data_IF_577967606277
#
_entry.id   IF_577967606277
#
_cell.length_a   1.000
_cell.length_b   1.000
_cell.length_c   1.000
_cell.angle_alpha   90.00
_cell.angle_beta   90.00
_cell.angle_gamma   90.00
#
_symmetry.space_group_name_H-M   'P 1'
#
loop_
_entity.id
_entity.type
_entity.pdbx_description
1 polymer ?
#
# COMPACT_ATOMS: atom_id res chain seq x y z
N UNK A 1 -27.41 -54.75 43.19
CA UNK A 1 -26.43 -54.28 42.50
C UNK A 1 -26.18 -54.00 41.32
N UNK A 2 -26.72 -52.30 40.79
CA UNK A 2 -27.10 -52.47 39.42
C UNK A 2 -26.01 -51.19 39.14
N UNK A 3 -25.32 -51.31 38.38
CA UNK A 3 -23.83 -50.44 37.82
C UNK A 3 -24.67 -49.69 36.52
N UNK A 4 -25.05 -48.68 36.58
CA UNK A 4 -25.50 -47.45 35.53
C UNK A 4 -24.28 -46.92 34.66
N UNK A 5 -23.85 -47.54 33.82
CA UNK A 5 -22.75 -47.22 32.34
C UNK A 5 -23.74 -45.89 31.68
N UNK A 6 -22.77 -44.73 32.30
CA UNK A 6 -23.05 -43.47 31.38
C UNK A 6 -21.88 -43.57 29.95
N UNK A 7 -22.64 -43.51 29.00
CA UNK A 7 -22.35 -43.35 27.90
C UNK A 7 -21.86 -41.69 28.00
N UNK A 8 -20.48 -41.77 27.32
CA UNK A 8 -20.55 -40.57 26.66
C UNK A 8 -20.86 -39.82 25.75
N UNK A 9 -21.33 -39.67 25.16
CA UNK A 9 -21.56 -39.09 24.01
C UNK A 9 -20.41 -38.16 22.98
N UNK A 10 -20.34 -38.30 22.29
CA UNK A 10 -19.25 -37.60 21.57
C UNK A 10 -19.38 -36.60 20.99
N UNK A 11 -19.45 -35.61 21.34
CA UNK A 11 -20.47 -34.02 20.35
C UNK A 11 -19.20 -33.84 18.82
N UNK A 12 -19.81 -34.50 17.78
CA UNK A 12 -18.72 -34.15 16.31
C UNK A 12 -18.78 -32.63 15.92
N UNK A 13 -17.71 -32.22 16.17
CA UNK A 13 -17.88 -31.04 15.62
C UNK A 13 -18.09 -30.68 13.75
N UNK A 14 -19.06 -30.50 13.82
CA UNK A 14 -19.58 -30.65 12.08
C UNK A 14 -18.73 -28.95 11.72
N UNK A 15 -17.88 -28.80 10.51
CA UNK A 15 -17.64 -27.71 9.96
C UNK A 15 -18.64 -26.85 9.54
N UNK A 16 -18.59 -26.06 9.74
CA UNK A 16 -19.25 -24.48 9.50
C UNK A 16 -19.02 -23.99 7.94
N UNK A 17 -19.46 -24.62 6.69
CA UNK A 17 -19.72 -24.21 5.82
C UNK A 17 -20.46 -23.13 5.44
N UNK A 18 -19.68 -22.11 5.29
CA UNK A 18 -20.20 -20.94 4.78
C UNK A 18 -20.91 -20.97 3.39
N UNK A 19 -21.97 -21.46 2.76
CA UNK A 19 -22.43 -21.30 1.66
C UNK A 19 -22.88 -19.77 1.54
N UNK A 20 -22.33 -18.83 1.10
CA UNK A 20 -22.80 -17.35 0.70
C UNK A 20 -23.83 -17.33 -0.73
N UNK A 21 -24.88 -17.95 -0.53
CA UNK A 21 -26.26 -17.25 -1.42
C UNK A 21 -26.03 -15.85 -1.86
N UNK A 22 -25.56 -15.98 -2.80
CA UNK A 22 -25.07 -14.15 -3.94
C UNK A 22 -26.68 -14.80 -4.53
N UNK A 23 -27.62 -13.52 -3.73
CA UNK A 23 -28.83 -13.16 -4.57
C UNK A 23 -28.57 -12.27 -5.50
N UNK A 24 -28.82 -12.72 -7.00
CA UNK A 24 -28.46 -11.55 -7.95
C UNK A 24 -30.20 -10.40 -7.95
N UNK A 25 -29.01 -9.36 -7.54
CA UNK A 25 -29.97 -8.26 -8.15
C UNK A 25 -29.02 -7.58 -8.94
N UNK A 26 -29.27 -7.12 -10.30
CA UNK A 26 -28.81 -7.04 -11.38
C UNK A 26 -28.30 -5.54 -11.36
N UNK A 27 -27.21 -5.22 -10.74
CA UNK A 27 -26.67 -4.02 -10.79
C UNK A 27 -26.17 -3.61 -12.55
N UNK A 28 -26.64 -2.48 -12.90
CA UNK A 28 -26.34 -2.19 -14.60
C UNK A 28 -24.94 -2.04 -14.55
N UNK A 29 -24.21 -3.45 -15.39
CA UNK A 29 -22.55 -3.21 -15.52
C UNK A 29 -22.22 -2.42 -16.30
N UNK A 30 -21.72 -0.97 -16.09
CA UNK A 30 -20.48 -0.07 -16.58
C UNK A 30 -19.38 -1.12 -16.81
N UNK A 31 -18.71 -1.53 -17.63
CA UNK A 31 -18.10 -2.11 -18.17
C UNK A 31 -16.80 -1.10 -18.11
N UNK A 32 -16.06 -1.66 -16.76
CA UNK A 32 -14.54 -1.06 -16.82
C UNK A 32 -14.35 -1.41 -17.75
N UNK A 33 -13.52 -1.04 -18.82
CA UNK A 33 -12.56 -1.20 -19.42
C UNK A 33 -11.47 -1.91 -19.04
N UNK A 34 -11.18 -3.54 -18.79
CA UNK A 34 -10.26 -4.20 -18.28
C UNK A 34 -9.13 -3.99 -19.24
N UNK A 35 -8.18 -3.06 -19.13
CA UNK A 35 -7.03 -3.11 -20.16
C UNK A 35 -6.42 -4.73 -20.18
N UNK A 36 -6.17 -4.42 -21.40
CA UNK A 36 -5.24 -5.52 -21.92
C UNK A 36 -4.18 -6.05 -21.46
N UNK A 37 -3.91 -6.86 -21.48
CA UNK A 37 -3.02 -7.46 -21.34
C UNK A 37 -1.56 -6.69 -21.93
N UNK A 38 -1.13 -6.32 -23.19
CA UNK A 38 -1.06 -5.48 -23.94
C UNK A 38 -0.27 -4.46 -23.64
N UNK A 39 -1.76 -3.41 -22.93
CA UNK A 39 -1.96 -2.06 -22.85
C UNK A 39 -0.78 -2.15 -21.34
N UNK A 40 -1.02 -3.00 -20.24
CA UNK A 40 -0.41 -3.18 -19.05
C UNK A 40 1.15 -3.40 -19.49
N UNK A 41 1.29 -3.73 -20.22
CA UNK A 41 3.29 -4.61 -20.96
C UNK A 41 3.64 -3.00 -21.32
N UNK A 42 2.64 -2.38 -22.53
CA UNK A 42 2.95 -1.15 -23.06
C UNK A 42 3.20 0.07 -21.73
N UNK A 43 2.50 0.29 -20.48
CA UNK A 43 2.35 1.08 -19.73
C UNK A 43 4.21 0.75 -18.88
N UNK A 44 4.19 -0.73 -18.85
CA UNK A 44 5.25 -1.05 -18.14
C UNK A 44 6.46 -0.62 -19.15
N UNK A 45 6.76 -0.95 -20.35
CA UNK A 45 7.74 -0.81 -21.18
C UNK A 45 7.98 1.01 -21.42
N UNK A 46 6.39 1.67 -21.36
CA UNK A 46 7.03 3.00 -21.06
C UNK A 46 7.80 3.69 -20.08
N UNK A 47 7.64 2.91 -18.84
CA UNK A 47 7.67 3.40 -17.66
C UNK A 47 9.93 3.05 -17.72
N UNK A 48 9.57 1.66 -18.05
CA UNK A 48 11.12 1.41 -18.53
C UNK A 48 12.33 2.09 -19.43
N UNK A 49 11.30 2.62 -20.38
CA UNK A 49 12.48 3.92 -21.21
C UNK A 49 13.00 4.86 -20.76
N UNK A 50 12.10 5.16 -19.35
CA UNK A 50 13.08 6.85 -18.76
C UNK A 50 13.85 6.71 -18.32
N UNK A 51 14.43 5.18 -18.10
CA UNK A 51 16.10 4.55 -16.94
C UNK A 51 17.18 4.67 -17.79
N UNK A 52 17.12 5.91 -19.01
CA UNK A 52 18.69 5.75 -19.50
C UNK A 52 18.63 7.16 -19.61
N UNK A 53 19.37 7.92 -18.86
CA UNK A 53 19.86 8.92 -18.68
C UNK A 53 20.62 9.19 -17.40
N UNK A 54 21.42 8.43 -17.96
CA UNK A 54 23.48 8.02 -17.40
C UNK A 54 24.06 8.56 -17.92
N UNK A 55 24.66 9.50 -16.93
CA UNK A 55 25.96 10.59 -17.16
C UNK A 55 25.53 12.30 -17.55
N UNK A 56 25.10 13.01 -16.12
CA UNK A 56 25.11 14.05 -16.39
C UNK A 56 26.24 14.66 -14.64
N UNK A 57 27.23 14.99 -15.05
CA UNK A 57 28.41 15.37 -14.01
C UNK A 57 27.75 16.37 -12.59
N UNK A 58 27.95 15.50 -11.72
CA UNK A 58 27.37 15.67 -10.35
C UNK A 58 27.72 17.57 -9.89
N UNK A 59 27.55 18.12 -10.41
CA UNK A 59 28.15 19.58 -10.21
C UNK A 59 26.74 21.21 -10.28
N UNK A 60 25.46 19.94 -10.27
CA UNK A 60 24.13 21.03 -10.07
C UNK A 60 23.36 20.24 -9.50
N UNK A 61 23.79 19.96 -8.22
CA UNK A 61 23.09 19.97 -6.79
C UNK A 61 22.36 21.72 -6.84
N UNK A 62 21.86 22.15 -7.02
CA UNK A 62 20.94 23.42 -6.85
C UNK A 62 19.99 22.98 -5.61
N UNK A 63 20.09 22.94 -3.82
CA UNK A 63 19.54 22.54 -2.61
C UNK A 63 18.77 22.86 -3.37
N UNK A 64 17.60 22.03 -2.89
CA UNK A 64 16.28 21.80 -3.20
C UNK A 64 15.14 22.77 -2.10
N UNK A 65 14.86 23.99 -2.59
CA UNK A 65 14.51 24.63 -1.00
C UNK A 65 13.80 23.78 -0.23
N UNK A 66 14.51 24.32 1.41
CA UNK A 66 13.43 23.66 2.29
C UNK A 66 12.39 23.15 2.55
N UNK A 67 12.13 22.45 2.48
CA UNK A 67 10.52 22.15 2.44
C UNK A 67 10.12 22.44 4.07
N UNK A 68 9.45 22.99 3.87
CA UNK A 68 8.77 23.33 5.68
C UNK A 68 7.87 22.20 6.22
N UNK A 69 7.27 21.32 5.32
CA UNK A 69 6.75 20.47 6.45
C UNK A 69 7.61 18.92 5.41
N UNK A 70 7.47 18.19 6.69
CA UNK A 70 7.85 16.72 6.33
C UNK A 70 6.95 16.15 4.76
N UNK A 71 7.48 16.12 3.11
CA UNK A 71 6.72 15.68 2.49
C UNK A 71 6.37 13.91 2.46
N UNK A 72 6.79 13.61 3.08
CA UNK A 72 6.47 12.08 3.61
C UNK A 72 5.17 11.55 4.74
N UNK A 73 4.70 12.65 4.77
CA UNK A 73 3.73 12.84 6.15
C UNK A 73 2.61 11.81 5.52
N UNK A 74 2.05 11.80 4.52
CA UNK A 74 0.99 10.46 4.01
C UNK A 74 1.27 9.03 4.24
N UNK A 75 2.49 8.81 4.60
CA UNK A 75 3.70 7.92 4.97
C UNK A 75 3.87 6.65 3.46
N UNK A 76 4.40 5.64 4.09
CA UNK A 76 5.26 4.95 3.02
C UNK A 76 4.30 3.34 3.12
N UNK A 77 4.33 2.86 1.90
CA UNK A 77 3.60 1.40 2.29
C UNK A 77 4.58 0.15 1.24
N UNK A 78 4.28 -1.19 1.01
CA UNK A 78 4.75 -1.66 0.36
C UNK A 78 3.48 -3.15 -0.13
N UNK A 79 3.48 -3.24 -1.34
CA UNK A 79 2.59 -4.60 -1.75
C UNK A 79 3.24 -5.27 -2.78
N UNK A 80 2.23 -6.59 -3.12
CA UNK A 80 2.73 -7.02 -4.13
C UNK A 80 4.29 -8.09 -4.02
N UNK A 81 4.11 -8.50 -3.09
CA UNK A 81 4.94 -9.87 -2.60
C UNK A 81 5.12 -10.70 -3.73
N UNK A 82 6.35 -10.58 -4.56
CA UNK A 82 6.94 -11.52 -5.28
C UNK A 82 8.58 -12.49 -4.68
N UNK A 83 8.57 -13.85 -4.62
CA UNK A 83 9.61 -13.77 -4.25
C UNK A 83 10.89 -13.55 -4.61
N UNK A 84 11.14 -12.58 -5.86
CA UNK A 84 12.20 -11.98 -5.87
C UNK A 84 11.61 -10.58 -6.07
N UNK A 85 11.00 -9.86 -5.26
CA UNK A 85 10.38 -8.59 -5.50
C UNK A 85 8.88 -8.07 -4.58
N UNK A 86 9.48 -6.64 -4.38
CA UNK A 86 8.23 -5.63 -4.06
C UNK A 86 7.86 -4.52 -4.56
N UNK A 87 6.54 -3.86 -4.43
CA UNK A 87 6.23 -2.88 -4.82
C UNK A 87 6.76 -2.49 -3.70
N UNK A 88 7.45 -1.07 -3.62
CA UNK A 88 7.67 0.36 -2.70
C UNK A 88 6.44 1.34 -3.37
N UNK A 89 5.57 2.33 -1.98
CA UNK A 89 4.85 3.39 -2.56
C UNK A 89 5.52 4.54 -1.27
N UNK A 90 5.17 5.28 -1.81
CA UNK A 90 4.61 7.00 -1.21
C UNK A 90 4.30 7.70 -2.00
N UNK A 91 3.99 8.91 -1.28
CA UNK A 91 3.20 10.09 -1.94
C UNK A 91 3.53 11.23 -1.27
N UNK A 92 3.84 12.45 -1.41
CA UNK A 92 4.57 13.35 -1.43
C UNK A 92 3.37 14.37 -0.90
N UNK A 93 3.49 14.80 0.19
CA UNK A 93 2.41 15.96 0.59
C UNK A 93 2.97 17.20 0.52
N UNK A 94 2.63 17.90 -0.66
CA UNK A 94 3.35 19.33 -0.91
C UNK A 94 2.12 20.23 -0.66
N UNK A 95 2.22 21.45 0.31
CA UNK A 95 1.90 22.41 0.19
C UNK A 95 2.33 23.53 -0.31
N UNK A 96 3.18 23.91 -1.02
CA UNK A 96 3.31 25.13 -1.96
C UNK A 96 3.19 24.77 -3.59
N UNK A 97 1.86 25.59 -3.79
CA UNK A 97 2.09 25.56 -5.34
C UNK A 97 2.31 25.69 -6.28
N UNK A 98 3.56 25.72 -6.05
CA UNK A 98 4.65 25.42 -7.28
C UNK A 98 5.39 24.04 -7.20
N UNK A 99 5.95 24.30 -6.02
CA UNK A 99 6.29 22.57 -5.72
C UNK A 99 4.82 21.59 -6.05
N UNK A 100 3.40 21.85 -6.64
CA UNK A 100 2.36 20.69 -6.98
C UNK A 100 2.79 20.92 -8.38
N UNK A 101 2.84 21.94 -9.07
CA UNK A 101 3.30 21.62 -10.60
C UNK A 101 5.01 21.17 -10.76
N UNK A 102 5.56 20.94 -9.62
CA UNK A 102 6.40 20.21 -10.69
C UNK A 102 6.92 19.05 -10.61
N UNK A 103 7.82 18.26 -11.44
CA UNK A 103 8.27 17.07 -11.06
C UNK A 103 9.50 17.11 -9.94
N UNK A 104 9.09 15.77 -9.03
CA UNK A 104 10.36 15.48 -7.42
C UNK A 104 10.96 14.14 -7.96
N UNK A 105 12.28 14.84 -7.71
CA UNK A 105 13.08 13.13 -8.05
C UNK A 105 13.25 12.92 -6.83
N UNK A 106 12.50 11.55 -6.51
CA UNK A 106 12.46 10.83 -5.18
C UNK A 106 13.69 9.62 -4.98
N UNK A 107 14.63 10.14 -3.99
CA UNK A 107 15.71 8.77 -3.79
C UNK A 107 14.87 8.08 -2.95
N UNK A 108 15.20 6.42 -3.31
CA UNK A 108 14.95 5.09 -2.85
C UNK A 108 15.85 4.36 -2.02
N UNK A 109 16.16 3.82 -1.19
CA UNK A 109 17.28 2.81 -0.56
C UNK A 109 16.40 1.65 -0.22
N UNK A 110 16.66 0.48 -0.24
CA UNK A 110 16.18 -0.93 0.54
C UNK A 110 17.69 -1.43 1.38
N UNK A 111 17.51 -1.64 2.56
CA UNK A 111 18.44 -2.42 3.44
C UNK A 111 18.07 -3.83 3.75
N UNK A 112 19.43 -4.58 4.45
CA UNK A 112 19.22 -5.84 5.54
C UNK A 112 18.67 -5.60 6.68
N UNK A 113 19.24 -4.09 7.07
CA UNK A 113 18.91 -3.48 8.44
C UNK A 113 18.21 -2.25 8.92
N UNK A 114 17.33 -1.79 9.39
CA UNK A 114 17.11 -0.81 9.86
C UNK A 114 17.78 0.33 9.57
N UNK A 115 18.86 0.38 10.21
CA UNK A 115 20.11 1.40 10.22
C UNK A 115 20.90 1.62 8.80
N UNK A 116 20.06 1.12 8.20
CA UNK A 116 20.76 0.80 6.71
C UNK A 116 22.20 0.74 6.43
N UNK A 117 22.93 -0.07 7.44
CA UNK A 117 24.42 -0.04 7.56
C UNK A 117 24.83 -1.09 6.01
N UNK A 118 23.85 -1.92 5.34
CA UNK A 118 23.67 -2.84 4.67
C UNK A 118 22.38 -2.79 3.48
N UNK A 119 22.87 -1.26 2.64
CA UNK A 119 22.15 -1.48 1.59
C UNK A 119 22.36 -2.67 0.65
N UNK A 120 21.27 -2.97 0.13
CA UNK A 120 21.23 -4.01 -1.03
C UNK A 120 20.24 -3.04 -2.21
N UNK A 121 19.83 -2.27 -2.35
CA UNK A 121 19.58 -1.63 -3.84
C UNK A 121 19.39 -0.16 -3.17
N UNK A 122 19.28 0.66 -4.41
CA UNK A 122 19.11 2.06 -4.08
C UNK A 122 19.02 2.70 -5.60
N UNK A 123 17.43 3.71 -5.78
CA UNK A 123 18.01 4.62 -6.85
C UNK A 123 16.92 5.68 -6.40
N UNK A 124 16.15 5.88 -8.07
CA UNK A 124 15.27 7.46 -7.91
C UNK A 124 14.21 7.17 -8.60
N UNK A 125 13.00 7.60 -8.15
CA UNK A 125 11.86 7.54 -8.96
C UNK A 125 11.30 8.71 -8.60
N UNK A 126 10.69 8.92 -9.84
CA UNK A 126 9.87 10.31 -10.07
C UNK A 126 8.11 10.67 -9.37
N UNK A 127 8.06 11.66 -8.82
CA UNK A 127 6.97 12.30 -8.26
C UNK A 127 6.49 13.05 -9.48
N UNK A 128 5.15 12.38 -9.92
CA UNK A 128 4.75 13.59 -10.71
C UNK A 128 3.33 14.36 -10.73
N UNK A 129 3.07 15.41 -11.08
CA UNK A 129 2.07 15.95 -10.20
C UNK A 129 0.68 15.37 -11.10
N UNK A 130 0.69 14.70 -12.23
CA UNK A 130 -0.05 13.84 -13.04
C UNK A 130 -0.83 12.70 -12.04
N UNK A 131 -0.06 12.22 -11.47
CA UNK A 131 -0.11 11.47 -10.62
C UNK A 131 -0.42 11.71 -9.07
N UNK A 132 -0.73 12.87 -8.83
CA UNK A 132 -0.30 13.47 -7.43
C UNK A 132 0.42 13.29 -6.57
N UNK A 133 1.64 13.39 -6.90
CA UNK A 133 2.95 12.84 -6.45
C UNK A 133 3.24 11.87 -5.92
N UNK A 134 2.52 10.81 -6.10
CA UNK A 134 2.70 9.28 -6.09
C UNK A 134 3.79 8.90 -6.44
N UNK A 135 4.37 7.45 -5.55
CA UNK A 135 5.86 7.18 -6.54
C UNK A 135 5.52 6.00 -5.99
N UNK A 136 5.64 5.09 -7.42
CA UNK A 136 5.63 3.54 -7.03
C UNK A 136 7.23 2.86 -7.17
N UNK A 137 7.53 1.83 -6.82
CA UNK A 137 9.22 1.30 -7.19
C UNK A 137 9.12 0.08 -6.62
N UNK A 138 9.07 -0.73 -8.19
CA UNK A 138 9.07 -1.76 -8.63
C UNK A 138 10.26 -2.66 -8.25
N UNK A 139 10.40 -3.30 -7.15
CA UNK A 139 12.04 -3.73 -6.87
C UNK A 139 11.93 -5.63 -7.54
N UNK A 140 13.33 -5.87 -8.07
CA UNK A 140 13.61 -7.30 -8.45
C UNK A 140 15.13 -7.79 -7.84
N UNK A 141 15.04 -8.72 -8.00
CA UNK A 141 16.63 -9.52 -7.49
C UNK A 141 16.66 -9.51 -6.27
N UNK A 142 15.59 -9.87 -5.65
CA UNK A 142 15.58 -10.18 -3.96
C UNK A 142 15.65 -11.12 -3.85
N UNK A 143 16.03 -11.75 -2.22
CA UNK A 143 16.01 -13.13 -1.79
C UNK A 143 14.77 -13.63 -1.77
N UNK A 144 13.84 -14.24 -1.41
CA UNK A 144 12.73 -15.01 -1.34
C UNK A 144 12.80 -15.29 0.12
N UNK A 145 11.29 -15.13 0.49
CA UNK A 145 11.10 -15.20 2.16
C UNK A 145 11.99 -14.29 3.19
N UNK A 146 12.05 -13.15 2.92
CA UNK A 146 13.35 -12.30 3.23
C UNK A 146 13.19 -10.82 3.87
N UNK A 147 12.85 -10.97 5.00
CA UNK A 147 12.74 -9.20 5.07
C UNK A 147 13.33 -7.81 4.76
N UNK A 148 13.00 -6.93 4.96
CA UNK A 148 14.13 -6.02 4.02
C UNK A 148 12.96 -4.81 4.95
N UNK A 149 14.12 -3.45 5.16
CA UNK A 149 13.92 -2.23 5.63
C UNK A 149 14.00 -0.91 4.22
N UNK A 150 12.94 -0.47 3.91
CA UNK A 150 13.26 0.61 3.03
C UNK A 150 12.97 2.07 3.95
N UNK A 151 13.48 2.94 2.76
CA UNK A 151 13.03 4.80 3.18
C UNK A 151 13.44 5.12 1.80
N UNK A 152 12.12 6.85 2.18
CA UNK A 152 12.47 7.17 0.51
C UNK A 152 12.72 8.57 1.31
N UNK A 153 13.51 9.47 0.20
CA UNK A 153 14.37 10.76 0.73
C UNK A 153 14.33 11.85 -0.36
N UNK A 154 13.35 12.99 -0.20
CA UNK A 154 13.48 14.21 -1.16
C UNK A 154 14.60 15.50 -0.82
N UNK A 155 15.35 15.99 -1.37
CA UNK A 155 16.50 16.87 -0.30
C UNK A 155 16.80 16.39 0.84
N UNK A 156 16.53 16.85 1.81
CA UNK A 156 17.00 16.59 3.20
C UNK A 156 16.33 16.02 4.16
N UNK A 157 14.67 15.88 3.58
CA UNK A 157 13.67 15.23 4.08
C UNK A 157 14.06 13.52 3.70
N UNK A 158 13.24 12.90 5.15
CA UNK A 158 13.87 11.28 4.99
C UNK A 158 12.22 11.05 5.46
N UNK A 159 11.60 9.67 4.61
CA UNK A 159 10.52 9.04 5.02
C UNK A 159 10.74 8.50 6.47
N UNK A 160 9.72 8.02 7.06
CA UNK A 160 9.98 6.63 8.08
C UNK A 160 10.69 5.58 7.29
N UNK A 161 11.42 4.55 8.56
CA UNK A 161 11.51 3.40 8.07
C UNK A 161 10.46 2.38 8.09
N UNK A 162 10.23 2.21 6.48
CA UNK A 162 9.19 0.77 6.65
C UNK A 162 9.88 -0.34 6.35
N UNK A 163 9.09 -1.80 6.77
CA UNK A 163 9.53 -3.43 6.44
C UNK A 163 8.53 -3.58 5.67
N UNK A 164 9.15 -4.40 4.76
CA UNK A 164 8.99 -5.21 3.79
C UNK A 164 9.63 -7.01 4.07
N UNK A 165 8.78 -8.03 3.20
CA UNK A 165 9.26 -9.05 3.18
C UNK A 165 8.92 -9.37 1.43
N UNK A 166 9.60 -9.96 1.03
CA UNK A 166 9.22 -11.01 -0.43
C UNK A 166 8.60 -12.14 -0.13
N UNK A 167 7.69 -12.79 -0.63
CA UNK A 167 7.22 -14.17 -1.02
C UNK A 167 8.30 -15.17 -0.86
N UNK A 168 7.86 -16.30 0.08
CA UNK A 168 8.75 -17.56 -0.42
C UNK A 168 8.56 -18.28 -1.82
N UNK A 169 9.93 -18.58 -2.38
CA UNK A 169 10.02 -19.57 -3.43
C UNK A 169 9.15 -20.47 -3.88
N UNK A 170 9.06 -20.68 -5.03
CA UNK A 170 8.16 -21.51 -5.64
C UNK A 170 8.27 -23.01 -5.03
N UNK A 171 7.19 -23.48 -4.16
CA UNK A 171 7.64 -24.91 -3.71
C UNK A 171 7.69 -24.65 -2.13
N UNK A 172 8.30 -23.50 -1.70
CA UNK A 172 8.84 -23.34 -0.19
C UNK A 172 7.75 -23.51 0.87
N UNK A 173 7.33 -24.19 1.48
CA UNK A 173 6.32 -24.22 2.26
C UNK A 173 6.83 -23.45 3.79
N UNK A 174 6.80 -22.39 4.09
CA UNK A 174 6.51 -21.02 5.25
C UNK A 174 6.13 -22.62 6.41
N UNK A 175 6.80 -22.25 7.41
CA UNK A 175 6.60 -23.02 8.73
C UNK A 175 4.99 -22.57 9.68
N UNK A 176 4.49 -21.53 9.47
CA UNK A 176 3.73 -20.73 9.53
C UNK A 176 3.64 -19.05 8.61
N UNK A 177 1.80 -18.75 8.36
CA UNK A 177 1.91 -17.66 7.56
C UNK A 177 0.54 -16.88 8.44
N UNK A 178 0.89 -15.84 9.26
CA UNK A 178 -0.04 -14.64 9.72
C UNK A 178 -0.71 -14.10 8.81
N UNK A 179 -1.94 -14.41 8.14
CA UNK A 179 -2.45 -13.39 7.09
C UNK A 179 -3.43 -12.67 7.98
N UNK A 180 -3.57 -11.31 8.19
CA UNK A 180 -4.35 -10.43 7.72
C UNK A 180 -5.67 -10.27 6.70
N UNK A 181 -6.88 -9.39 6.93
CA UNK A 181 -7.38 -8.77 6.35
C UNK A 181 -8.36 -8.05 7.00
N UNK A 182 -8.89 -6.63 5.42
CA UNK A 182 -9.96 -5.63 5.94
C UNK A 182 -10.36 -5.46 4.95
N UNK A 183 -11.68 -4.83 5.32
CA UNK A 183 -12.55 -4.01 4.10
C UNK A 183 -13.06 -2.95 4.79
N UNK A 184 -13.69 -1.96 4.13
CA UNK A 184 -15.10 -1.15 4.09
C UNK A 184 -14.49 -0.21 5.38
N UNK A 185 -13.41 0.34 4.98
CA UNK A 185 -13.24 1.26 5.92
C UNK A 185 -13.25 2.84 5.27
N UNK A 186 -14.25 3.36 6.46
CA UNK A 186 -14.72 4.95 6.18
C UNK A 186 -14.32 5.43 6.84
N UNK A 187 -13.52 7.42 6.19
CA UNK A 187 -13.26 7.56 6.57
C UNK A 187 -13.58 8.81 8.15
N UNK A 188 -15.09 8.87 8.20
CA UNK A 188 -15.75 9.34 8.58
C UNK A 188 -16.26 8.69 10.54
N UNK A 189 -16.17 7.52 10.24
CA UNK A 189 -16.30 6.39 11.33
C UNK A 189 -15.59 6.11 12.35
N UNK A 190 -14.25 6.74 12.11
CA UNK A 190 -12.93 6.45 12.89
C UNK A 190 -11.82 6.97 12.42
N UNK A 191 -10.72 6.43 13.35
CA UNK A 191 -9.42 7.17 13.37
C UNK A 191 -8.69 5.96 12.96
N UNK A 192 -9.16 5.00 12.35
CA UNK A 192 -8.49 3.52 11.78
C UNK A 192 -7.24 2.82 12.82
N UNK A 193 -7.84 2.83 14.25
CA UNK A 193 -7.68 2.05 15.65
C UNK A 193 -7.16 1.02 15.42
N UNK A 194 -8.07 0.30 14.05
CA UNK A 194 -7.70 -1.38 13.90
C UNK A 194 -6.47 -1.54 13.56
N UNK A 195 -6.27 -0.28 12.67
CA UNK A 195 -4.62 -0.90 12.20
C UNK A 195 -3.44 -0.93 12.75
N UNK A 196 -3.66 0.30 13.93
CA UNK A 196 -2.66 0.19 15.14
C UNK A 196 -2.43 -1.40 16.35
N UNK A 197 -3.91 -2.37 16.22
CA UNK A 197 -3.56 -3.42 16.71
C UNK A 197 -3.26 -4.34 16.01
N UNK A 198 -3.35 -4.30 14.84
CA UNK A 198 -3.03 -4.88 13.69
C UNK A 198 -1.84 -4.98 13.52
N UNK A 199 -1.01 -4.05 13.60
CA UNK A 199 0.48 -3.87 13.23
C UNK A 199 1.16 -4.21 14.43
N UNK A 200 0.28 -4.34 15.65
CA UNK A 200 0.75 -4.70 16.79
C UNK A 200 1.21 -6.28 16.98
N UNK A 201 -0.04 -7.20 15.92
CA UNK A 201 0.05 -8.44 15.91
C UNK A 201 1.17 -8.77 14.69
N UNK A 202 1.46 -7.79 14.71
CA UNK A 202 2.55 -8.05 13.64
C UNK A 202 2.76 -9.63 12.28
N UNK A 203 1.28 -9.13 11.44
CA UNK A 203 0.76 -10.21 10.08
C UNK A 203 2.18 -10.31 9.06
N UNK A 204 1.81 -11.42 8.81
CA UNK A 204 3.70 -11.69 7.64
C UNK A 204 2.70 -10.61 6.47
N UNK A 205 1.42 -10.88 6.02
CA UNK A 205 0.51 -10.68 4.98
C UNK A 205 -0.67 -9.89 5.32
N UNK A 206 -1.32 -8.80 5.28
CA UNK A 206 -2.55 -7.55 4.79
C UNK A 206 -2.92 -8.10 3.50
N UNK A 207 -4.38 -8.27 3.38
CA UNK A 207 -5.04 -8.02 2.51
C UNK A 207 -6.14 -7.20 2.63
N UNK A 208 -6.30 -6.19 1.76
CA UNK A 208 -7.86 -5.29 1.64
C UNK A 208 -8.78 -5.54 0.18
N UNK A 209 -9.59 -6.07 1.32
CA UNK A 209 -10.57 -7.37 -0.07
C UNK A 209 -11.46 -5.75 -0.88
N UNK A 210 -11.11 -4.45 -0.58
CA UNK A 210 -11.93 -3.37 -1.44
C UNK A 210 -12.33 -2.66 -0.16
N UNK A 211 -13.18 -1.59 -0.45
CA UNK A 211 -13.52 -0.27 -0.14
C UNK A 211 -12.40 0.47 0.51
N UNK A 212 -11.39 0.65 0.09
CA UNK A 212 -10.03 1.02 0.39
C UNK A 212 -10.83 2.86 1.24
N UNK A 213 -11.39 3.37 0.12
CA UNK A 213 -11.84 4.87 -0.17
C UNK A 213 -13.13 4.67 -0.53
N UNK A 214 -14.09 5.96 -0.07
CA UNK A 214 -15.40 6.41 -0.82
C UNK A 214 -15.28 7.69 -1.49
N UNK A 215 -16.11 7.31 -2.79
CA UNK A 215 -15.89 8.66 -3.38
C UNK A 215 -17.34 9.69 -2.61
N UNK A 216 -18.30 8.93 -1.79
CA UNK A 216 -18.94 9.87 -1.14
C UNK A 216 -18.73 10.74 -0.30
N UNK A 217 -20.06 12.24 -0.40
CA UNK A 217 -19.92 13.28 0.23
C UNK A 217 -20.18 13.08 1.87
N UNK A 218 -19.80 13.55 2.60
CA UNK A 218 -20.04 13.41 4.26
C UNK A 218 -21.57 13.33 4.48
N UNK A 219 -22.42 12.36 4.96
CA UNK A 219 -23.70 12.55 4.78
C UNK A 219 -24.21 13.82 5.65
N UNK A 220 -25.53 14.36 5.76
CA UNK A 220 -25.92 15.32 6.18
C UNK A 220 -26.07 15.10 7.51
N UNK A 221 -26.16 14.47 8.18
CA UNK A 221 -26.34 13.85 10.04
C UNK A 221 -24.95 13.93 10.01
N UNK A 222 -24.35 14.75 10.74
CA UNK A 222 -23.17 14.47 11.38
C UNK A 222 -23.05 13.59 12.74
N UNK A 223 -24.19 13.47 13.12
CA UNK A 223 -23.92 12.63 14.64
C UNK A 223 -23.47 11.28 14.46
N UNK A 224 -22.81 11.08 15.39
CA UNK A 224 -22.15 9.85 15.74
C UNK A 224 -21.43 9.07 14.74
N UNK A 225 -20.44 10.78 13.85
CA UNK A 225 -19.04 10.47 13.11
C UNK A 225 -18.54 11.24 13.79
N UNK A 226 -16.84 10.53 13.68
CA UNK A 226 -15.90 10.98 14.41
C UNK A 226 -15.38 11.77 13.73
N UNK A 227 -14.94 12.13 12.25
CA UNK A 227 -14.64 13.41 11.42
C UNK A 227 -15.82 13.56 10.42
N UNK A 228 -15.62 14.77 9.74
CA UNK A 228 -16.56 15.12 8.41
C UNK A 228 -15.40 15.96 7.82
N UNK A 229 -15.34 15.47 6.54
CA UNK A 229 -14.89 16.43 5.37
C UNK A 229 -15.92 17.14 4.90
N UNK A 230 -15.23 18.19 3.66
CA UNK A 230 -16.29 19.17 3.44
C UNK A 230 -16.24 18.79 1.78
N UNK A 231 -15.92 17.87 1.43
CA UNK A 231 -15.98 17.27 -0.06
C UNK A 231 -17.70 16.89 -0.49
N UNK A 232 -17.62 16.80 -1.59
CA UNK A 232 -19.02 16.84 -2.35
C UNK A 232 -18.69 14.80 -3.07
N UNK A 233 -19.52 14.76 -3.95
CA UNK A 233 -18.81 13.57 -4.98
C UNK A 233 -17.23 13.49 -5.71
N UNK A 234 -16.52 12.57 -4.87
CA UNK A 234 -15.05 12.82 -5.86
C UNK A 234 -15.60 12.28 -6.90
N UNK A 235 -14.92 12.97 -8.07
CA UNK A 235 -15.03 12.38 -9.69
C UNK A 235 -14.17 12.67 -10.66
N UNK A 236 -12.87 13.35 -9.58
CA UNK A 236 -11.35 13.58 -10.37
C UNK A 236 -10.23 13.23 -9.53
N UNK A 237 -9.21 12.74 -9.89
CA UNK A 237 -8.12 13.06 -8.91
C UNK A 237 -7.89 14.30 -7.85
N UNK A 238 -8.29 14.96 -8.35
CA UNK A 238 -8.25 16.40 -7.49
C UNK A 238 -8.92 16.28 -6.27
N UNK A 239 -10.14 15.52 -6.64
CA UNK A 239 -11.37 15.55 -5.14
C UNK A 239 -10.67 14.33 -4.61
N UNK A 240 -10.21 13.21 -4.65
CA UNK A 240 -9.27 12.54 -4.02
C UNK A 240 -7.80 12.66 -3.11
N UNK A 241 -7.52 13.99 -3.63
CA UNK A 241 -6.24 14.35 -3.26
C UNK A 241 -6.53 15.65 -1.85
N UNK A 242 -7.38 15.95 -1.91
CA UNK A 242 -8.14 17.23 -0.96
C UNK A 242 -8.51 16.35 0.56
#
# INVERSE_FOLDING_TARGET
GGRRQRGGAALARRPLVWAASVAEHGCPTQRAAELTSEQRRQFLRNAALTASVAALPRWAWSTPPALQTNPFALGIASGDPAPDGVVLWTRLALTDPAQMLTTHTVRWEVAHDAGFAQIVQKGEASALPALGHSVHVELQGLQPARWYHYRFMLGDAVSPTGRTRTAPAAGDLPGALRVAFASCQRWEHGHYAAWRHLAADQPDLVLFLGDYIYEYASPPSTTGLARVHALRHASTLADFLD
#
